data_IF_497422972130
#
_entry.id   IF_497422972130
#
_cell.length_a   1.000
_cell.length_b   1.000
_cell.length_c   1.000
_cell.angle_alpha   90.00
_cell.angle_beta   90.00
_cell.angle_gamma   90.00
#
_symmetry.space_group_name_H-M   'P 1'
#
loop_
_entity.id
_entity.type
_entity.pdbx_description
1 polymer ?
#
# COMPACT_ATOMS: atom_id res chain seq x y z
N UNK A 1 -23.10 18.87 2.59
CA UNK A 1 -21.97 19.28 1.21
C UNK A 1 -22.80 18.30 0.29
N UNK A 2 -22.15 18.72 -0.91
CA UNK A 2 -22.70 17.56 -2.12
C UNK A 2 -21.13 16.86 -1.94
N UNK A 3 -22.06 15.30 -2.51
CA UNK A 3 -20.51 14.33 -2.65
C UNK A 3 -19.24 14.76 -3.55
N UNK A 4 -19.71 15.24 -4.79
CA UNK A 4 -18.76 16.09 -5.63
C UNK A 4 -17.75 16.57 -5.04
N UNK A 5 -18.34 18.04 -4.11
CA UNK A 5 -17.60 18.98 -3.30
C UNK A 5 -16.33 18.04 -2.56
N UNK A 6 -16.86 17.11 -2.18
CA UNK A 6 -15.94 15.85 -0.83
C UNK A 6 -15.05 15.40 -1.74
N UNK A 7 -15.53 14.75 -2.55
CA UNK A 7 -14.71 14.46 -3.75
C UNK A 7 -13.56 14.92 -4.15
N UNK A 8 -13.59 16.43 -4.57
CA UNK A 8 -12.61 17.41 -5.05
C UNK A 8 -11.76 17.36 -4.17
N UNK A 9 -12.24 17.85 -2.98
CA UNK A 9 -11.89 18.06 -1.24
C UNK A 9 -10.49 17.01 -1.90
N UNK A 10 -11.25 15.58 -1.57
CA UNK A 10 -10.09 14.78 -1.47
C UNK A 10 -8.84 14.55 -2.45
N UNK A 11 -9.62 14.58 -3.69
CA UNK A 11 -8.17 15.22 -4.77
C UNK A 11 -7.22 16.41 -3.99
N UNK A 12 -7.57 17.37 -4.25
CA UNK A 12 -6.51 18.31 -4.10
C UNK A 12 -5.79 17.79 -2.78
N UNK A 13 -6.42 17.43 -1.55
CA UNK A 13 -5.77 17.77 -0.21
C UNK A 13 -4.12 16.02 -0.66
N UNK A 14 -4.80 14.76 -0.81
CA UNK A 14 -4.16 13.96 -1.97
C UNK A 14 -2.86 14.52 -2.58
N UNK A 15 -3.54 15.10 -3.70
CA UNK A 15 -2.40 16.28 -4.14
C UNK A 15 -1.29 16.83 -3.60
N UNK A 16 -2.03 17.67 -3.04
CA UNK A 16 -0.69 18.72 -1.63
C UNK A 16 -0.15 17.43 -1.08
N UNK A 17 -0.85 16.62 -0.63
CA UNK A 17 0.45 15.43 0.34
C UNK A 17 1.23 14.77 -0.49
N UNK A 18 0.76 14.48 -1.80
CA UNK A 18 1.83 14.09 -2.77
C UNK A 18 2.89 14.52 -3.06
N UNK A 19 2.19 16.04 -3.55
CA UNK A 19 3.91 17.42 -3.11
C UNK A 19 4.44 17.53 -2.94
N UNK A 20 4.06 18.00 -1.68
CA UNK A 20 4.32 18.53 -0.25
C UNK A 20 5.69 16.98 0.37
N UNK A 21 4.62 16.46 0.95
CA UNK A 21 4.77 15.26 2.19
C UNK A 21 6.19 14.42 0.92
N UNK A 22 4.96 14.03 0.15
CA UNK A 22 6.46 13.12 -0.74
C UNK A 22 7.62 13.40 -0.94
N UNK A 23 7.55 14.81 -1.73
CA UNK A 23 8.92 15.64 -1.80
C UNK A 23 9.76 15.37 -0.55
N UNK A 24 9.70 15.84 0.56
CA UNK A 24 9.89 15.97 1.68
C UNK A 24 10.61 14.40 2.42
N UNK A 25 9.78 13.67 2.12
CA UNK A 25 10.71 12.61 2.43
C UNK A 25 11.20 11.67 1.19
N UNK A 26 10.87 12.09 0.21
CA UNK A 26 12.06 12.31 -0.76
C UNK A 26 13.46 12.64 -0.67
N UNK A 27 13.92 13.84 -0.12
CA UNK A 27 14.71 14.69 0.53
C UNK A 27 15.33 14.03 1.45
N UNK A 28 14.74 13.78 2.63
CA UNK A 28 14.84 13.26 3.95
C UNK A 28 15.51 12.03 3.49
N UNK A 29 15.52 11.43 2.56
CA UNK A 29 16.03 9.73 2.35
C UNK A 29 16.78 9.75 1.81
N UNK A 30 17.31 10.79 1.07
CA UNK A 30 18.11 11.24 0.02
C UNK A 30 18.30 10.58 -1.67
N UNK A 31 16.96 10.39 -1.62
CA UNK A 31 16.78 9.88 -3.22
C UNK A 31 17.28 10.33 -4.07
N UNK A 32 17.67 9.90 -4.77
CA UNK A 32 18.95 10.18 -5.97
C UNK A 32 18.31 9.51 -7.43
N UNK A 33 17.46 10.45 -7.85
CA UNK A 33 16.60 10.41 -9.47
C UNK A 33 17.64 9.90 -10.56
N UNK A 34 19.09 10.16 -10.49
CA UNK A 34 19.79 9.96 -11.40
C UNK A 34 20.65 8.51 -11.08
N UNK A 35 20.72 7.96 -10.06
CA UNK A 35 21.09 6.51 -9.91
C UNK A 35 19.80 5.52 -10.34
N UNK A 36 20.94 4.40 -10.99
CA UNK A 36 19.69 3.08 -11.71
C UNK A 36 19.43 2.36 -10.66
N UNK A 37 18.46 1.74 -11.06
CA UNK A 37 17.53 0.78 -10.33
C UNK A 37 18.04 -0.33 -10.37
N UNK A 38 18.12 -1.45 -9.25
CA UNK A 38 18.73 -2.80 -9.55
C UNK A 38 18.45 -3.47 -10.71
N UNK A 39 16.64 -3.32 -11.04
CA UNK A 39 16.53 -3.80 -12.24
C UNK A 39 17.03 -3.50 -13.54
N UNK A 40 17.74 -2.08 -13.36
CA UNK A 40 18.31 -1.56 -14.81
C UNK A 40 20.03 -1.88 -14.28
N UNK A 41 20.29 -1.92 -13.26
CA UNK A 41 21.80 -2.10 -13.31
C UNK A 41 22.37 -3.79 -13.34
N UNK A 42 21.50 -4.48 -12.86
CA UNK A 42 21.49 -6.10 -12.77
C UNK A 42 20.64 -6.45 -13.49
N UNK A 43 20.04 -5.67 -14.54
CA UNK A 43 18.89 -6.47 -15.54
C UNK A 43 19.80 -7.89 -16.35
N UNK A 44 19.26 -9.19 -15.77
CA UNK A 44 19.72 -10.31 -16.65
C UNK A 44 18.52 -10.93 -17.79
N UNK A 45 17.14 -10.49 -17.26
CA UNK A 45 16.23 -10.91 -18.33
C UNK A 45 15.25 -12.04 -17.31
N UNK A 46 15.88 -12.41 -16.17
CA UNK A 46 15.31 -13.49 -15.26
C UNK A 46 14.88 -13.28 -13.72
N UNK A 47 15.37 -12.72 -13.19
CA UNK A 47 15.48 -12.26 -11.87
C UNK A 47 15.31 -10.48 -11.62
N UNK A 48 15.92 -9.90 -12.59
CA UNK A 48 16.05 -8.87 -12.51
C UNK A 48 15.68 -7.77 -13.91
N UNK A 49 14.10 -7.49 -14.06
CA UNK A 49 13.69 -7.11 -15.73
C UNK A 49 13.18 -5.69 -15.08
N UNK A 50 13.60 -4.49 -16.35
CA UNK A 50 13.20 -3.97 -16.15
C UNK A 50 11.74 -3.29 -16.55
N UNK A 51 10.83 -3.03 -15.54
CA UNK A 51 9.00 -3.12 -16.15
C UNK A 51 9.15 -1.22 -16.74
N UNK A 52 8.26 -1.18 -17.53
CA UNK A 52 7.58 -0.04 -17.56
C UNK A 52 7.25 0.77 -16.21
N UNK A 53 6.83 2.07 -16.08
CA UNK A 53 6.75 2.84 -15.09
C UNK A 53 5.25 2.24 -15.23
N UNK A 54 4.11 2.74 -15.88
CA UNK A 54 2.64 2.54 -15.62
C UNK A 54 2.37 0.94 -15.87
N UNK A 55 3.52 0.09 -15.86
CA UNK A 55 2.92 -1.39 -15.03
C UNK A 55 3.06 -1.28 -13.61
N UNK A 56 4.40 -1.15 -13.57
CA UNK A 56 4.49 -1.12 -12.09
C UNK A 56 3.56 -0.36 -11.20
N UNK A 57 3.03 0.73 -11.51
CA UNK A 57 2.26 1.27 -11.24
C UNK A 57 0.79 0.60 -11.00
N UNK A 58 0.46 0.30 -12.22
CA UNK A 58 -0.49 -0.97 -12.72
C UNK A 58 -0.86 -2.18 -11.20
N UNK A 59 0.77 -2.91 -11.37
CA UNK A 59 1.12 -3.71 -10.36
C UNK A 59 0.30 -3.19 -8.41
N UNK A 60 1.17 -2.26 -8.26
CA UNK A 60 1.43 -1.51 -6.64
C UNK A 60 0.21 -1.31 -6.73
N UNK A 61 -0.86 -0.36 -7.41
CA UNK A 61 -2.15 0.06 -7.26
C UNK A 61 -2.60 -1.66 -6.83
N UNK A 62 -2.79 -2.40 -7.71
CA UNK A 62 -3.85 -3.62 -7.38
C UNK A 62 -3.50 -4.91 -6.61
N UNK A 63 -2.08 -4.59 -5.85
CA UNK A 63 -1.46 -4.90 -4.42
C UNK A 63 -2.09 -4.26 -3.76
N UNK A 64 -2.77 -3.08 -3.29
CA UNK A 64 -3.13 -2.40 -2.60
C UNK A 64 -4.99 -2.20 -2.55
N UNK A 65 -4.99 -2.36 -3.78
CA UNK A 65 -6.68 -2.12 -3.82
C UNK A 65 -7.94 -3.44 -3.61
N UNK A 66 -7.71 -4.02 -2.29
CA UNK A 66 -8.03 -4.61 -2.01
C UNK A 66 -9.27 -4.83 -1.21
N UNK A 67 -9.57 -5.60 -0.64
CA UNK A 67 -11.20 -5.46 -0.01
C UNK A 67 -11.52 -4.74 1.00
N UNK A 68 -10.04 -4.55 1.62
CA UNK A 68 -10.00 -3.83 3.32
C UNK A 68 -10.06 -2.39 2.77
N UNK A 69 -9.46 -1.96 1.70
CA UNK A 69 -9.17 -0.41 1.29
C UNK A 69 -10.76 0.20 0.59
N UNK A 70 -11.53 -0.74 0.19
CA UNK A 70 -13.19 -0.40 -0.69
C UNK A 70 -14.02 -0.63 0.33
N UNK A 71 -14.08 -2.09 1.43
CA UNK A 71 -15.10 -2.33 2.38
C UNK A 71 -14.74 -1.45 3.47
N UNK A 72 -13.64 -0.83 3.70
CA UNK A 72 -13.23 -0.27 5.19
C UNK A 72 -13.76 1.03 5.37
N UNK A 73 -14.14 1.96 4.73
CA UNK A 73 -14.34 3.55 4.77
C UNK A 73 -16.09 3.29 4.85
N UNK A 74 -16.65 2.16 3.86
CA UNK A 74 -18.31 1.92 3.96
C UNK A 74 -18.31 1.53 5.09
N UNK A 75 -17.89 0.41 5.80
CA UNK A 75 -18.66 0.06 6.85
C UNK A 75 -18.37 1.42 8.00
N UNK A 76 -17.16 1.97 8.07
CA UNK A 76 -16.57 3.12 8.75
C UNK A 76 -17.72 4.26 9.00
N UNK A 77 -18.55 4.46 7.18
CA UNK A 77 -19.69 5.54 7.57
C UNK A 77 -20.63 5.48 8.19
N UNK A 78 -20.94 4.00 9.21
CA UNK A 78 -21.92 4.07 10.63
C UNK A 78 -21.49 4.85 11.55
N UNK A 79 -20.01 5.58 11.54
CA UNK A 79 -19.60 6.58 12.53
C UNK A 79 -19.91 7.79 12.19
N UNK A 80 -20.27 8.00 11.09
CA UNK A 80 -20.26 10.14 10.01
C UNK A 80 -18.85 9.34 8.81
N UNK A 81 -19.41 10.74 7.91
CA UNK A 81 -18.58 10.76 6.74
C UNK A 81 -17.40 11.69 7.39
N UNK A 82 -17.05 12.36 7.95
CA UNK A 82 -15.91 13.42 8.22
C UNK A 82 -14.99 12.11 9.04
N UNK A 83 -14.97 11.78 10.46
CA UNK A 83 -14.59 10.49 10.57
C UNK A 83 -13.71 9.98 9.41
N UNK A 84 -14.33 9.31 8.58
CA UNK A 84 -14.01 8.37 7.61
C UNK A 84 -13.28 9.53 7.18
N UNK A 85 -13.52 10.21 6.19
CA UNK A 85 -13.20 11.14 4.97
C UNK A 85 -11.08 11.75 5.98
N UNK A 86 -11.53 12.53 7.22
CA UNK A 86 -10.22 12.56 7.46
C UNK A 86 -9.16 11.23 7.59
N UNK A 87 -9.72 10.08 8.07
CA UNK A 87 -9.07 9.04 8.07
C UNK A 87 -8.21 8.58 6.70
N UNK A 88 -9.33 8.63 5.68
CA UNK A 88 -9.23 8.04 4.28
C UNK A 88 -7.86 9.40 4.11
N UNK A 89 -7.81 11.07 4.49
CA UNK A 89 -7.02 11.99 3.91
C UNK A 89 -5.58 11.88 4.31
N UNK A 90 -5.79 11.74 5.71
CA UNK A 90 -4.71 11.75 6.81
C UNK A 90 -3.84 10.53 6.86
N UNK A 91 -5.05 8.98 7.04
CA UNK A 91 -4.09 8.20 7.01
C UNK A 91 -3.74 7.62 5.86
N UNK A 92 -4.51 8.03 4.63
CA UNK A 92 -3.62 7.68 3.01
C UNK A 92 -2.45 8.54 3.03
N UNK A 93 -1.93 9.60 3.62
CA UNK A 93 -0.90 10.49 3.28
C UNK A 93 -0.20 10.04 4.56
N UNK A 94 0.13 10.34 5.81
CA UNK A 94 0.74 10.20 6.52
C UNK A 94 1.66 8.40 7.34
N UNK A 95 0.13 7.48 6.93
CA UNK A 95 0.40 6.06 7.39
C UNK A 95 1.07 5.28 5.89
N UNK A 96 -0.21 5.23 4.96
CA UNK A 96 -0.29 4.34 3.67
C UNK A 96 1.07 4.74 2.46
N UNK A 97 0.93 6.46 2.47
CA UNK A 97 1.71 6.43 1.62
C UNK A 97 3.29 6.63 2.20
N UNK A 98 3.65 6.72 3.30
CA UNK A 98 5.10 6.67 4.08
C UNK A 98 5.08 5.15 4.08
N UNK A 99 4.81 4.10 3.88
CA UNK A 99 4.82 2.67 4.11
C UNK A 99 4.99 2.37 2.86
N UNK A 100 4.09 2.72 2.07
CA UNK A 100 4.62 2.29 0.74
C UNK A 100 5.95 2.70 0.10
N UNK A 101 6.29 3.98 0.24
CA UNK A 101 7.23 4.71 -0.16
C UNK A 101 8.33 4.27 0.34
N UNK A 102 8.25 4.27 1.94
CA UNK A 102 9.47 3.28 2.45
C UNK A 102 9.86 2.17 2.32
N UNK A 103 8.92 0.92 1.84
CA UNK A 103 8.66 -0.08 1.91
C UNK A 103 9.57 -0.48 0.08
N UNK A 104 9.21 0.22 -0.42
CA UNK A 104 9.86 0.21 -1.91
C UNK A 104 11.18 1.22 -1.90
N UNK A 105 11.33 1.78 -1.21
CA UNK A 105 12.96 2.77 -1.32
C UNK A 105 13.66 1.50 -0.36
N UNK A 106 13.08 1.14 0.64
CA UNK A 106 14.31 -0.03 1.25
C UNK A 106 14.87 -0.90 0.11
N UNK A 107 13.33 -1.55 -0.08
CA UNK A 107 13.95 -2.70 -1.13
C UNK A 107 14.67 -2.29 -2.60
N UNK A 108 14.69 -0.86 -2.64
CA UNK A 108 15.44 -0.82 -4.13
C UNK A 108 16.60 -0.28 -3.43
N UNK A 109 17.28 0.18 -2.34
CA UNK A 109 18.46 0.18 -1.59
C UNK A 109 19.26 -1.10 -1.13
N UNK A 110 18.24 -2.17 -1.20
CA UNK A 110 18.79 -4.09 -0.98
C UNK A 110 18.65 -4.66 -2.02
N UNK A 111 19.25 -3.93 -2.86
CA UNK A 111 18.93 -4.93 -4.54
C UNK A 111 17.46 -5.61 -4.69
N UNK A 112 16.43 -4.77 -4.37
CA UNK A 112 14.80 -5.94 -4.53
C UNK A 112 14.45 -6.54 -3.58
N UNK A 113 15.66 -6.69 -2.68
CA UNK A 113 15.63 -7.41 -1.39
C UNK A 113 14.07 -7.38 -0.80
N UNK A 114 12.77 -8.75 -0.01
CA UNK A 114 11.73 -8.55 0.55
C UNK A 114 11.94 -7.76 2.11
N UNK A 115 10.98 -7.27 2.62
CA UNK A 115 10.89 -7.08 3.68
C UNK A 115 11.88 -7.84 4.61
N UNK A 116 11.43 -9.11 4.82
CA UNK A 116 11.52 -10.15 5.73
C UNK A 116 13.55 -10.19 5.35
N UNK A 117 13.89 -10.41 4.19
CA UNK A 117 15.20 -10.05 4.45
C UNK A 117 15.82 -8.84 3.85
N UNK A 118 15.16 -7.55 4.66
CA UNK A 118 15.80 -6.04 4.61
C UNK A 118 15.65 -6.57 6.37
N UNK A 119 14.86 -6.94 6.59
CA UNK A 119 15.09 -7.49 8.67
C UNK A 119 16.04 -8.10 9.24
N UNK A 120 16.14 -9.35 8.43
CA UNK A 120 17.32 -10.08 8.37
C UNK A 120 18.87 -9.52 8.40
N UNK A 121 18.94 -8.61 7.80
CA UNK A 121 20.59 -7.72 7.44
C UNK A 121 20.53 -6.85 8.46
N UNK A 122 19.40 -6.15 8.86
CA UNK A 122 18.92 -5.22 10.33
C UNK A 122 19.16 -5.78 11.51
N UNK A 123 18.40 -6.72 11.53
CA UNK A 123 18.00 -7.25 13.34
C UNK A 123 18.38 -8.69 13.10
N UNK A 124 19.01 -9.51 12.43
CA UNK A 124 19.12 -10.56 12.01
C UNK A 124 18.21 -11.69 12.15
N UNK A 125 18.31 -12.94 11.94
CA UNK A 125 17.82 -14.19 11.46
C UNK A 125 16.62 -14.11 12.50
N UNK A 126 16.72 -14.00 13.71
CA UNK A 126 15.50 -14.35 14.78
C UNK A 126 14.37 -13.08 14.74
N UNK A 127 15.07 -12.02 14.14
CA UNK A 127 13.59 -10.69 13.67
C UNK A 127 12.84 -11.17 12.58
N UNK A 128 13.55 -11.92 11.38
CA UNK A 128 13.34 -12.47 10.49
C UNK A 128 12.09 -13.20 10.44
N UNK A 129 12.27 -14.61 11.19
CA UNK A 129 11.14 -15.50 11.63
C UNK A 129 10.32 -15.21 12.16
N UNK A 130 10.37 -14.19 13.20
CA UNK A 130 8.61 -13.69 13.91
C UNK A 130 8.49 -12.93 12.77
N UNK A 131 9.04 -12.01 12.44
CA UNK A 131 7.99 -11.31 10.92
C UNK A 131 7.36 -12.43 10.21
N UNK A 132 8.15 -13.58 9.99
CA UNK A 132 7.57 -14.41 8.70
C UNK A 132 6.52 -15.11 9.13
N UNK A 133 6.70 -15.67 10.85
CA UNK A 133 5.45 -16.17 11.62
C UNK A 133 4.08 -14.96 11.63
N UNK A 134 4.53 -13.80 11.69
CA UNK A 134 3.48 -12.26 11.79
C UNK A 134 2.99 -12.12 10.67
N UNK A 135 3.66 -12.31 9.54
CA UNK A 135 3.17 -11.69 7.86
C UNK A 135 2.08 -13.05 7.69
N UNK A 136 2.57 -14.79 8.07
CA UNK A 136 1.99 -15.62 7.72
C UNK A 136 0.47 -15.92 8.67
N UNK A 137 -0.08 -15.53 9.74
CA UNK A 137 -0.95 -14.60 10.67
C UNK A 137 -1.79 -13.99 10.00
N UNK A 138 -1.37 -12.82 9.74
CA UNK A 138 -2.00 -11.59 8.95
C UNK A 138 -2.40 -12.02 7.57
N UNK A 139 -2.23 -13.06 6.70
CA UNK A 139 -2.36 -13.64 5.52
C UNK A 139 -3.75 -14.20 5.99
N UNK A 140 -3.60 -15.23 6.47
CA UNK A 140 -4.71 -15.91 7.20
C UNK A 140 -6.25 -15.09 7.22
N UNK A 141 -5.78 -14.12 8.94
CA UNK A 141 -6.46 -13.41 8.55
C UNK A 141 -7.42 -12.44 7.78
N UNK A 142 -6.60 -11.99 6.58
CA UNK A 142 -6.97 -11.03 5.37
C UNK A 142 -7.87 -12.52 4.39
N UNK A 143 -7.32 -13.36 4.35
CA UNK A 143 -7.95 -14.87 3.93
C UNK A 143 -9.30 -14.61 4.14
N UNK A 144 -9.43 -14.49 5.61
CA UNK A 144 -10.56 -15.41 6.14
C UNK A 144 -11.66 -14.07 5.90
N UNK A 145 -11.16 -12.45 6.24
CA UNK A 145 -11.68 -11.40 6.09
C UNK A 145 -12.41 -11.32 4.49
N UNK A 146 -11.84 -11.68 3.54
CA UNK A 146 -12.17 -11.84 2.12
C UNK A 146 -13.12 -13.11 1.91
N UNK A 147 -13.03 -14.17 2.39
CA UNK A 147 -14.16 -15.08 2.27
C UNK A 147 -15.38 -14.48 2.88
N UNK A 148 -15.56 -13.91 4.20
CA UNK A 148 -16.36 -13.84 4.84
C UNK A 148 -17.66 -12.44 4.14
N UNK A 149 -16.69 -11.69 3.26
CA UNK A 149 -17.00 -10.55 2.19
C UNK A 149 -17.93 -11.31 1.13
N UNK A 150 -16.60 -12.21 0.65
CA UNK A 150 -17.71 -13.09 -0.26
C UNK A 150 -18.71 -13.46 -0.09
N UNK A 151 -18.74 -14.32 1.00
CA UNK A 151 -20.18 -15.24 1.42
C UNK A 151 -20.95 -14.33 1.75
N UNK A 152 -21.02 -12.72 2.43
CA UNK A 152 -21.84 -12.07 2.85
C UNK A 152 -22.58 -11.34 1.11
N UNK A 153 -22.02 -11.30 0.16
CA UNK A 153 -22.60 -10.69 -1.26
C UNK A 153 -23.52 -12.16 -1.91
N UNK A 154 -23.15 -13.59 -1.42
CA UNK A 154 -23.90 -14.42 -2.16
C UNK A 154 -24.80 -14.62 -1.44
N UNK A 155 -25.19 -14.46 0.06
CA UNK A 155 -26.68 -14.45 1.00
C UNK A 155 -27.27 -13.38 0.69
N UNK A 156 -26.88 -11.70 0.14
CA UNK A 156 -27.79 -10.81 -0.03
C UNK A 156 -28.14 -11.44 -1.51
N UNK A 157 -27.67 -11.97 -2.82
CA UNK A 157 -28.16 -12.31 -3.74
C UNK A 157 -28.94 -12.93 -3.68
N UNK A 158 -29.05 -14.32 -2.57
CA UNK A 158 -30.29 -15.14 -2.92
C UNK A 158 -31.51 -14.61 -1.95
N UNK A 159 -31.48 -13.73 -1.01
CA UNK A 159 -32.64 -13.13 -0.52
C UNK A 159 -33.47 -11.88 -1.40
N UNK A 160 -32.55 -11.50 -2.67
CA UNK A 160 -33.32 -10.65 -3.74
C UNK A 160 -33.67 -11.64 -4.56
N UNK A 161 -33.70 -13.15 -4.96
CA UNK A 161 -34.61 -13.97 -5.45
C UNK A 161 -36.10 -14.34 -4.64
#
# INVERSE_FOLDING_TARGET
>A
MTALLIVLAAIVLLFIGYVFYGSWLAKQWGIDPTKKTPAIEKEDGVDYVAAKPAVLMGHHFSSIAGAGPINGPIQASIFGWVPVFLWCIIGGIFFGGLQDFGSLFASIRHDGKSVGEIIEDSMGSRAKKLFIIFALLVLILVIASFVNIVAGTFLLSLINI
#
